data_IF_838495963423
#
_entry.id   IF_838495963423
#
_cell.length_a   1.000
_cell.length_b   1.000
_cell.length_c   1.000
_cell.angle_alpha   90.00
_cell.angle_beta   90.00
_cell.angle_gamma   90.00
#
_symmetry.space_group_name_H-M   'P 1'
#
loop_
_entity.id
_entity.type
_entity.pdbx_description
1 polymer ?
#
# COMPACT_ATOMS: atom_id res chain seq x y z
N UNK A 1 12.23 -11.66 11.83
CA UNK A 1 12.57 -10.76 10.90
C UNK A 1 13.29 -10.98 9.58
N UNK A 2 12.04 -11.05 8.75
CA UNK A 2 12.28 -11.27 7.12
C UNK A 2 11.20 -10.92 6.16
N UNK A 3 11.39 -10.39 5.22
CA UNK A 3 10.75 -10.22 4.02
C UNK A 3 9.60 -11.30 4.00
N UNK A 4 8.31 -11.19 3.89
CA UNK A 4 7.31 -12.50 3.39
C UNK A 4 6.86 -12.03 2.17
N UNK A 5 6.49 -13.27 1.74
CA UNK A 5 5.73 -12.96 0.40
C UNK A 5 4.03 -12.61 0.89
N UNK A 6 4.23 -11.27 -0.58
CA UNK A 6 3.08 -10.39 -0.70
C UNK A 6 1.52 -11.57 -1.29
N UNK A 7 0.62 -11.81 -0.49
CA UNK A 7 -0.11 -12.61 -1.25
C UNK A 7 -1.13 -11.46 -2.03
N UNK A 8 -1.57 -12.28 -3.20
CA UNK A 8 -2.09 -11.71 -4.24
C UNK A 8 -3.91 -11.74 -4.01
N UNK A 9 -4.78 -11.17 -4.67
CA UNK A 9 -5.77 -11.39 -4.87
C UNK A 9 -6.34 -12.68 -5.14
N UNK A 10 -7.48 -13.11 -4.09
CA UNK A 10 -7.99 -14.93 -4.83
C UNK A 10 -7.54 -15.67 -3.69
N UNK A 11 -6.35 -15.46 -2.64
CA UNK A 11 -5.95 -15.76 -1.26
C UNK A 11 -7.14 -15.63 -0.03
N UNK A 12 -7.59 -17.02 0.09
CA UNK A 12 -8.81 -16.97 1.28
C UNK A 12 -8.51 -15.77 2.19
N UNK A 13 -7.39 -15.86 2.85
CA UNK A 13 -7.02 -14.86 3.89
C UNK A 13 -7.21 -13.31 3.68
N UNK A 14 -7.34 -13.15 2.40
CA UNK A 14 -7.87 -11.15 2.14
C UNK A 14 -8.99 -11.15 2.00
N UNK A 15 -9.64 -12.42 1.78
CA UNK A 15 -11.46 -12.31 1.84
C UNK A 15 -11.81 -12.59 3.06
N UNK A 16 -11.44 -12.61 4.13
CA UNK A 16 -11.95 -13.28 5.49
C UNK A 16 -12.05 -11.87 6.54
N UNK A 17 -12.63 -12.22 7.39
CA UNK A 17 -12.76 -11.08 8.68
C UNK A 17 -11.26 -11.63 9.62
N UNK A 18 -10.43 -10.80 9.65
CA UNK A 18 -9.18 -10.84 10.55
C UNK A 18 -9.32 -11.79 12.19
N UNK A 19 -8.95 -12.20 12.45
CA UNK A 19 -9.13 -12.37 14.33
C UNK A 19 -8.10 -11.83 14.92
N UNK A 20 -8.95 -11.00 16.19
CA UNK A 20 -8.35 -10.58 17.04
C UNK A 20 -7.21 -10.76 17.42
N UNK A 21 -5.89 -10.08 17.80
CA UNK A 21 -5.08 -10.31 18.66
C UNK A 21 -5.82 -10.34 19.85
N UNK A 22 -5.03 -11.57 20.58
CA UNK A 22 -5.65 -11.91 21.95
C UNK A 22 -4.62 -11.95 23.27
N UNK A 23 -3.02 -12.07 22.43
CA UNK A 23 -1.69 -12.08 22.86
C UNK A 23 -1.07 -10.54 22.77
N UNK A 24 0.12 -10.32 23.36
CA UNK A 24 1.29 -9.20 23.36
C UNK A 24 2.23 -9.25 23.39
N UNK A 25 3.12 -10.39 22.75
CA UNK A 25 4.18 -10.99 23.14
C UNK A 25 5.31 -10.78 22.17
N UNK A 26 6.77 -11.86 22.42
CA UNK A 26 7.01 -11.84 21.49
C UNK A 26 6.95 -12.34 19.92
N UNK A 27 5.90 -13.16 20.00
CA UNK A 27 5.47 -13.41 18.65
C UNK A 27 4.75 -12.33 18.12
N UNK A 28 4.05 -11.75 18.26
CA UNK A 28 3.23 -10.49 17.97
C UNK A 28 4.52 -9.19 17.01
N UNK A 29 5.23 -9.53 18.18
CA UNK A 29 6.52 -8.04 18.33
C UNK A 29 7.50 -8.56 16.70
N UNK A 30 7.64 -10.13 16.60
CA UNK A 30 7.83 -10.74 15.42
C UNK A 30 7.39 -10.66 14.10
N UNK A 31 5.84 -10.32 14.12
CA UNK A 31 5.37 -10.40 13.29
C UNK A 31 5.32 -9.02 12.68
N UNK A 32 4.45 -7.92 13.76
CA UNK A 32 5.06 -6.55 13.42
C UNK A 32 6.42 -6.33 12.80
N UNK A 33 7.49 -6.56 12.94
CA UNK A 33 8.87 -6.66 12.23
C UNK A 33 8.64 -7.07 11.56
N UNK A 34 8.53 -7.93 10.58
CA UNK A 34 8.37 -9.23 9.46
C UNK A 34 7.30 -7.68 8.55
N UNK A 35 6.40 -7.44 9.20
CA UNK A 35 5.90 -6.98 8.14
C UNK A 35 6.19 -5.28 7.88
N UNK A 36 7.16 -4.63 8.72
CA UNK A 36 7.86 -3.30 8.38
C UNK A 36 8.99 -4.08 7.88
N UNK A 37 9.82 -4.62 7.38
CA UNK A 37 10.22 -5.20 6.93
C UNK A 37 10.10 -5.63 5.42
N UNK A 38 8.97 -6.26 5.10
CA UNK A 38 7.81 -6.76 4.00
C UNK A 38 7.60 -5.31 3.17
N UNK A 39 6.92 -4.66 4.19
CA UNK A 39 6.31 -2.76 3.83
C UNK A 39 7.45 -2.23 2.82
N UNK A 40 8.50 -1.80 3.25
CA UNK A 40 9.69 -1.41 3.03
C UNK A 40 10.30 -2.30 2.01
N UNK A 41 10.68 -3.17 2.12
CA UNK A 41 11.09 -4.18 0.21
C UNK A 41 10.00 -3.98 -0.59
N UNK A 42 8.85 -3.88 -0.41
CA UNK A 42 8.27 -3.83 -1.47
C UNK A 42 7.54 -1.91 -1.47
N UNK A 43 7.83 -1.22 -1.14
CA UNK A 43 8.12 0.34 -1.18
C UNK A 43 6.44 0.95 -0.85
N UNK A 44 5.96 0.36 0.12
CA UNK A 44 4.93 0.53 0.44
C UNK A 44 4.55 1.44 1.68
N UNK A 45 3.63 1.97 1.78
CA UNK A 45 3.40 2.74 2.82
C UNK A 45 2.38 2.31 3.73
N UNK A 46 1.66 1.68 3.36
CA UNK A 46 1.03 0.63 4.48
C UNK A 46 0.76 -0.99 3.86
N UNK A 47 0.55 -2.01 5.17
CA UNK A 47 0.42 -3.29 5.13
C UNK A 47 -0.57 -4.04 6.18
N UNK A 48 -1.00 -4.54 6.19
CA UNK A 48 -2.03 -5.14 6.80
C UNK A 48 -1.77 -6.95 6.47
N UNK A 49 -2.08 -7.56 8.31
CA UNK A 49 -0.91 -8.58 8.34
C UNK A 49 -1.65 -10.08 6.78
N UNK A 50 -3.08 -9.93 6.52
CA UNK A 50 -3.80 -10.55 5.78
C UNK A 50 -2.93 -10.60 4.55
N UNK A 51 -2.23 -9.85 4.41
CA UNK A 51 -1.72 -9.34 2.86
C UNK A 51 -0.13 -10.52 2.83
N UNK A 52 0.41 -10.72 3.71
CA UNK A 52 1.61 -11.47 4.09
C UNK A 52 0.60 -13.21 4.34
N UNK A 53 -0.04 -13.15 4.25
CA UNK A 53 -0.83 -14.19 4.69
C UNK A 53 -1.31 -14.99 5.96
N UNK A 54 -1.16 -13.77 7.24
CA UNK A 54 -1.43 -13.66 8.38
C UNK A 54 -2.74 -13.51 8.78
N UNK A 55 -4.08 -14.25 9.25
CA UNK A 55 -5.31 -13.12 9.37
C UNK A 55 -5.51 -13.03 11.10
N UNK A 56 -4.87 -11.76 11.37
CA UNK A 56 -4.90 -11.24 12.68
C UNK A 56 -4.90 -10.19 12.14
N UNK A 57 -5.83 -9.14 13.14
CA UNK A 57 -6.21 -7.60 13.03
C UNK A 57 -4.84 -6.46 13.18
N UNK A 58 -3.60 -7.02 12.56
CA UNK A 58 -2.60 -5.86 12.73
C UNK A 58 -2.39 -5.32 11.31
N UNK A 59 -1.89 -3.88 11.11
CA UNK A 59 -1.32 -3.50 10.32
C UNK A 59 -0.60 -2.34 10.66
N UNK A 60 0.55 -2.28 9.30
CA UNK A 60 1.71 -1.49 9.42
C UNK A 60 1.20 -0.26 8.71
N UNK A 61 1.86 1.15 9.21
CA UNK A 61 2.29 2.24 7.87
C UNK A 61 3.28 2.58 8.40
N UNK A 62 3.71 3.40 6.96
CA UNK A 62 5.05 4.50 7.46
C UNK A 62 4.56 5.33 6.12
N UNK A 63 3.93 6.94 6.80
CA UNK A 63 3.46 7.62 6.16
C UNK A 63 3.11 8.98 7.00
N UNK A 64 4.56 9.92 5.91
CA UNK A 64 4.76 11.26 6.63
C UNK A 64 3.35 11.60 6.75
N UNK A 65 2.59 12.54 8.03
CA UNK A 65 1.37 13.21 8.36
C UNK A 65 1.89 14.51 9.13
N UNK A 66 0.49 15.55 8.52
CA UNK A 66 0.25 17.04 9.58
C UNK A 66 -0.64 16.58 10.47
N UNK A 67 -0.59 15.63 10.90
CA UNK A 67 -1.68 15.22 12.21
C UNK A 67 -0.89 14.81 13.23
N UNK A 68 -0.08 15.06 13.45
CA UNK A 68 0.95 15.09 14.86
C UNK A 68 0.86 13.76 15.08
N UNK A 69 0.63 12.73 14.11
CA UNK A 69 0.89 11.18 14.73
C UNK A 69 2.40 10.42 14.11
N UNK A 70 3.08 9.57 14.58
CA UNK A 70 4.21 9.32 14.48
C UNK A 70 3.95 9.10 12.93
N UNK A 71 5.23 8.95 12.19
CA UNK A 71 4.77 9.01 10.49
C UNK A 71 5.09 7.51 10.38
N UNK A 72 5.54 6.48 11.28
CA UNK A 72 5.78 5.27 11.17
C UNK A 72 5.45 4.18 13.17
N UNK A 73 4.22 3.69 12.20
CA UNK A 73 3.38 3.10 13.56
C UNK A 73 2.71 1.72 13.27
N UNK A 74 2.30 1.09 14.27
CA UNK A 74 1.51 0.15 13.99
C UNK A 74 0.30 0.26 14.74
N UNK A 75 -0.75 -0.28 14.68
CA UNK A 75 -2.35 -0.87 15.30
C UNK A 75 -2.26 -2.16 14.86
N UNK A 76 -2.66 -2.21 16.30
CA UNK A 76 -3.28 -3.74 16.38
C UNK A 76 -4.51 -3.89 17.20
N UNK A 77 -5.48 -4.58 16.68
CA UNK A 77 -7.04 -4.34 17.04
C UNK A 77 -8.01 -3.13 16.78
N UNK A 78 -7.44 -2.89 15.47
CA UNK A 78 -7.88 -1.19 15.38
C UNK A 78 -9.59 -1.43 15.07
N UNK A 79 -9.97 0.03 15.85
CA UNK A 79 -11.73 0.40 15.14
C UNK A 79 -11.32 1.89 14.68
N UNK A 80 -12.00 1.84 13.57
CA UNK A 80 -12.21 3.04 12.61
C UNK A 80 -13.60 3.74 12.63
N UNK A 81 -13.40 4.80 13.19
CA UNK A 81 -14.64 5.69 12.59
C UNK A 81 -14.40 6.39 11.46
N UNK A 82 -15.34 6.74 10.82
CA UNK A 82 -15.06 8.07 9.38
C UNK A 82 -16.01 8.66 9.36
N UNK A 83 -15.25 10.11 8.64
CA UNK A 83 -16.38 10.88 8.21
C UNK A 83 -17.26 10.90 6.75
N UNK A 84 -18.16 10.88 6.41
CA UNK A 84 -18.74 10.91 5.50
C UNK A 84 -17.97 10.88 4.11
N UNK A 85 -18.20 9.95 3.23
CA UNK A 85 -17.37 10.24 2.14
C UNK A 85 -17.74 10.89 1.02
N UNK A 86 -17.25 11.73 0.68
CA UNK A 86 -17.35 12.88 -0.53
C UNK A 86 -18.40 12.70 -1.36
N UNK A 87 -19.28 13.51 -1.47
CA UNK A 87 -20.05 12.55 -2.97
C UNK A 87 -19.09 13.00 -4.17
N UNK A 88 -19.90 12.55 -5.75
CA UNK A 88 -19.37 12.58 -7.01
C UNK A 88 -18.56 11.67 -7.21
N UNK A 89 -17.71 11.33 -8.41
CA UNK A 89 -17.29 10.82 -8.86
C UNK A 89 -15.43 10.90 -7.94
N UNK A 90 -14.94 9.83 -8.13
CA UNK A 90 -13.23 10.07 -7.92
C UNK A 90 -12.55 10.77 -8.99
N UNK A 91 -11.82 11.53 -8.47
CA UNK A 91 -10.72 12.26 -9.59
C UNK A 91 -10.09 10.65 -10.06
N UNK A 92 -9.03 11.09 -11.44
CA UNK A 92 -8.76 9.88 -11.45
C UNK A 92 -6.88 10.43 -11.33
N UNK A 93 -6.72 11.38 -10.93
CA UNK A 93 -4.88 12.16 -11.44
C UNK A 93 -4.78 12.04 -9.37
N UNK A 94 -6.01 12.81 -8.52
CA UNK A 94 -5.31 13.12 -7.07
C UNK A 94 -6.34 11.82 -6.54
N UNK A 95 -7.02 11.05 -6.77
CA UNK A 95 -7.29 10.43 -5.76
C UNK A 95 -7.26 8.71 -6.35
N UNK A 96 -6.18 8.40 -7.22
CA UNK A 96 -5.83 7.30 -7.33
C UNK A 96 -5.03 6.09 -6.10
N UNK A 97 -5.82 5.08 -6.42
CA UNK A 97 -5.32 4.16 -5.60
C UNK A 97 -4.89 2.95 -5.53
N UNK A 98 -4.02 2.50 -4.89
CA UNK A 98 -3.03 0.89 -5.27
C UNK A 98 -2.96 0.01 -4.24
N UNK A 99 -2.64 -1.42 -4.75
CA UNK A 99 -2.28 -2.53 -3.39
C UNK A 99 -1.29 -3.35 -3.40
N UNK A 100 -0.76 -3.83 -2.79
CA UNK A 100 0.41 -4.66 -2.94
C UNK A 100 0.04 -5.99 -3.35
N UNK A 101 -1.44 -6.31 -2.70
CA UNK A 101 -2.08 -7.41 -3.12
C UNK A 101 -3.17 -7.35 -4.22
N UNK A 102 -3.04 -6.49 -5.25
CA UNK A 102 -3.45 -6.41 -6.31
C UNK A 102 -2.18 -5.50 -7.49
N UNK A 103 -0.98 -6.19 -7.78
CA UNK A 103 0.01 -5.30 -7.92
C UNK A 103 -0.02 -4.67 -9.59
N UNK A 104 0.66 -3.68 -9.39
CA UNK A 104 0.80 -2.83 -10.65
C UNK A 104 -0.63 -2.11 -11.27
N UNK A 105 -1.36 -2.05 -10.54
CA UNK A 105 -2.89 -1.55 -10.89
C UNK A 105 -3.18 -0.33 -9.81
N UNK A 106 -3.67 0.53 -10.42
CA UNK A 106 -4.38 1.78 -9.75
C UNK A 106 -5.60 2.24 -10.19
N UNK A 107 -6.73 2.62 -9.35
CA UNK A 107 -7.78 2.83 -9.61
C UNK A 107 -8.17 3.93 -8.71
N UNK A 108 -8.95 5.03 -9.64
CA UNK A 108 -9.62 5.93 -8.67
C UNK A 108 -10.98 5.30 -7.59
N UNK A 109 -10.68 6.26 -6.29
CA UNK A 109 -11.69 5.25 -5.42
C UNK A 109 -11.49 7.46 -4.71
N UNK A 110 -13.29 7.14 -4.31
CA UNK A 110 -13.42 7.93 -3.18
C UNK A 110 -13.14 7.77 -1.30
N UNK A 111 -12.62 7.70 -0.96
CA UNK A 111 -12.28 7.87 0.28
C UNK A 111 -13.12 8.85 1.92
N UNK A 112 -13.49 8.73 2.94
CA UNK A 112 -13.34 9.64 3.68
C UNK A 112 -12.38 10.16 4.26
N UNK A 113 -12.44 12.17 3.83
CA UNK A 113 -11.01 12.56 4.17
C UNK A 113 -10.54 12.34 5.87
N UNK A 114 -11.39 12.15 6.58
CA UNK A 114 -11.44 11.72 8.38
C UNK A 114 -11.27 10.43 8.72
N UNK A 115 -10.45 10.04 9.36
CA UNK A 115 -10.75 8.91 10.26
C UNK A 115 -10.11 9.22 11.45
N UNK A 116 -11.21 8.46 12.59
CA UNK A 116 -10.69 8.28 13.81
C UNK A 116 -10.77 6.75 13.92
N UNK A 117 -9.18 7.02 14.59
CA UNK A 117 -8.45 5.50 14.62
C UNK A 117 -7.83 5.13 16.10
N UNK A 118 -8.64 4.08 16.95
CA UNK A 118 -8.51 3.70 18.03
C UNK A 118 -8.13 2.18 18.01
N UNK A 119 -7.19 1.84 18.76
CA UNK A 119 -6.88 0.20 18.77
C UNK A 119 -5.25 0.49 20.03
N UNK A 120 -4.41 -0.96 19.93
CA UNK A 120 -3.20 -0.87 21.02
C UNK A 120 -1.85 -0.78 19.73
N UNK A 121 -1.14 -0.40 20.47
CA UNK A 121 0.50 -0.38 19.84
C UNK A 121 0.70 -2.19 20.15
N UNK A 122 1.96 -2.72 19.84
CA UNK A 122 2.62 -4.06 19.80
C UNK A 122 2.90 -4.63 21.14
N UNK A 123 3.15 -3.62 22.14
CA UNK A 123 3.11 -3.80 23.36
C UNK A 123 1.84 -3.92 24.58
N UNK A 124 0.78 -3.30 23.58
CA UNK A 124 -0.43 -3.36 24.47
C UNK A 124 -1.41 -2.06 24.80
N UNK A 125 -0.03 -1.52 24.90
CA UNK A 125 -0.58 0.12 25.10
C UNK A 125 -2.13 0.73 24.34
N UNK A 126 -3.06 0.96 24.75
CA UNK A 126 -3.86 1.49 24.20
C UNK A 126 -3.17 2.90 22.86
N UNK A 127 -3.63 3.08 21.93
CA UNK A 127 -3.41 3.93 20.96
C UNK A 127 -4.92 4.65 20.45
N UNK A 128 -4.80 6.09 20.39
CA UNK A 128 -6.06 6.60 19.62
C UNK A 128 -5.45 7.46 18.80
N UNK A 129 -5.75 8.25 17.55
CA UNK A 129 -5.20 9.57 16.88
C UNK A 129 -6.42 9.65 15.99
N UNK A 130 -6.50 10.87 14.95
CA UNK A 130 -7.34 11.56 14.03
C UNK A 130 -6.25 11.23 12.85
N UNK A 131 -6.95 10.96 11.82
CA UNK A 131 -5.96 10.62 10.32
C UNK A 131 -7.07 11.51 9.46
N UNK A 132 -5.75 12.74 8.25
CA UNK A 132 -6.77 13.24 7.49
C UNK A 132 -6.16 13.02 5.79
N UNK A 133 -7.20 13.72 4.84
CA UNK A 133 -6.41 13.15 3.90
C UNK A 133 -6.25 12.22 3.42
N UNK A 134 -4.69 11.82 3.11
CA UNK A 134 -3.80 10.94 2.22
C UNK A 134 -3.57 9.98 3.80
N UNK A 135 -3.23 10.78 4.63
CA UNK A 135 -3.28 9.19 6.03
C UNK A 135 -4.66 8.74 6.18
N UNK A 136 -5.75 9.64 6.16
CA UNK A 136 -7.06 9.09 6.72
C UNK A 136 -7.39 7.83 5.55
N UNK A 137 -6.76 7.88 4.37
CA UNK A 137 -6.99 6.71 3.46
C UNK A 137 -6.44 6.08 3.76
N UNK A 138 -5.13 5.91 3.72
CA UNK A 138 -4.44 5.03 4.04
C UNK A 138 -4.78 4.05 5.28
N UNK A 139 -5.58 4.89 6.14
CA UNK A 139 -5.95 4.26 7.64
C UNK A 139 -7.41 2.90 7.52
N UNK A 140 -7.77 3.73 5.94
CA UNK A 140 -9.28 3.16 5.72
C UNK A 140 -8.36 1.85 4.48
N UNK A 141 -7.57 2.36 4.14
CA UNK A 141 -7.21 1.15 3.11
C UNK A 141 -7.38 -0.48 3.68
N UNK A 142 -6.12 0.18 5.14
CA UNK A 142 -5.59 -0.74 5.75
C UNK A 142 -6.74 -1.68 6.45
N UNK A 143 -7.69 -0.75 7.34
CA UNK A 143 -8.36 -0.88 8.15
C UNK A 143 -10.13 -2.36 7.24
N UNK A 144 -9.45 -2.14 6.19
CA UNK A 144 -10.28 -2.74 4.86
C UNK A 144 -9.53 -4.31 4.79
N UNK A 145 -8.35 -4.49 4.48
CA UNK A 145 -7.69 -5.49 4.26
C UNK A 145 -8.20 -6.16 6.23
N UNK A 146 -8.12 -6.08 7.06
CA UNK A 146 -8.78 -6.58 7.92
C UNK A 146 -9.96 -6.88 8.26
N UNK A 147 -11.00 -6.62 7.38
CA UNK A 147 -12.36 -7.42 7.09
C UNK A 147 -12.86 -7.95 5.90
N UNK A 148 -11.42 -8.11 5.28
CA UNK A 148 -11.40 -8.99 4.22
C UNK A 148 -11.72 -8.83 2.83
N UNK A 149 -11.58 -7.33 3.00
CA UNK A 149 -11.79 -6.18 1.70
C UNK A 149 -10.62 -5.58 0.98
N UNK A 150 -10.65 -5.62 -0.13
CA UNK A 150 -9.99 -5.06 -0.92
C UNK A 150 -10.22 -3.96 -1.27
N UNK A 151 -9.12 -2.57 -2.13
CA UNK A 151 -9.74 -1.36 -2.59
C UNK A 151 -10.73 -1.86 -3.95
N UNK A 152 -10.49 -2.60 -4.67
CA UNK A 152 -10.84 -2.84 -6.12
C UNK A 152 -12.64 -3.06 -5.85
N UNK A 153 -12.86 -4.15 -4.75
CA UNK A 153 -13.98 -4.00 -4.04
C UNK A 153 -15.10 -3.05 -3.43
N UNK A 154 -14.51 -1.56 -3.66
CA UNK A 154 -14.93 -0.50 -3.52
C UNK A 154 -15.08 0.68 -4.50
N UNK A 155 -14.50 0.02 -5.91
CA UNK A 155 -14.55 0.70 -6.79
C UNK A 155 -15.98 1.02 -7.26
N UNK A 156 -16.03 2.18 -8.33
CA UNK A 156 -17.43 2.07 -9.22
C UNK A 156 -17.78 1.01 -10.05
N UNK A 157 -19.04 0.87 -10.49
CA UNK A 157 -19.20 -0.23 -11.24
C UNK A 157 -18.03 -0.34 -13.04
N UNK A 158 -17.87 1.11 -13.07
CA UNK A 158 -16.43 0.85 -14.58
C UNK A 158 -14.91 0.48 -13.95
N UNK A 159 -14.73 0.99 -12.79
CA UNK A 159 -13.42 0.47 -12.69
C UNK A 159 -13.40 -0.97 -11.84
N UNK A 160 -14.20 -1.04 -11.50
CA UNK A 160 -14.50 -2.72 -10.65
C UNK A 160 -14.50 -3.85 -11.84
N UNK A 161 -15.65 -3.41 -12.97
CA UNK A 161 -15.52 -4.42 -14.42
C UNK A 161 -13.94 -4.62 -15.04
N UNK A 162 -13.22 -3.20 -15.08
CA UNK A 162 -11.92 -3.28 -15.51
C UNK A 162 -10.89 -4.08 -14.50
N UNK A 163 -10.94 -3.72 -13.21
CA UNK A 163 -9.87 -4.49 -12.05
C UNK A 163 -10.42 -6.35 -12.32
N UNK A 164 -11.66 -6.73 -12.41
CA UNK A 164 -12.23 -7.95 -12.57
C UNK A 164 -11.78 -8.37 -14.00
N UNK A 165 -11.52 -7.24 -15.27
CA UNK A 165 -10.74 -8.11 -16.52
C UNK A 165 -9.99 -8.79 -16.20
N UNK A 166 -8.80 -7.43 -15.55
CA UNK A 166 -7.44 -7.52 -15.49
C UNK A 166 -7.06 -9.00 -14.47
N UNK A 167 -7.71 -8.84 -13.40
CA UNK A 167 -7.70 -9.95 -12.48
C UNK A 167 -7.63 -11.41 -13.34
N UNK A 168 -8.64 -11.49 -14.28
CA UNK A 168 -8.85 -12.64 -14.69
C UNK A 168 -7.67 -12.91 -16.09
N UNK A 169 -7.33 -11.83 -16.89
CA UNK A 169 -6.22 -11.48 -17.35
C UNK A 169 -4.92 -12.30 -17.01
N UNK A 170 -4.57 -11.66 -15.94
CA UNK A 170 -3.10 -12.64 -15.02
C UNK A 170 -3.76 -13.49 -14.33
N UNK A 171 -4.85 -14.11 -14.39
CA UNK A 171 -5.13 -15.50 -13.85
C UNK A 171 -4.85 -15.12 -12.11
N UNK A 172 -5.76 -14.00 -11.82
CA UNK A 172 -5.97 -13.95 -10.12
C UNK A 172 -6.93 -14.21 -9.82
N UNK A 173 -7.78 -14.39 -8.41
CA UNK A 173 -8.88 -14.66 -8.01
C UNK A 173 -8.83 -16.06 -7.66
N UNK A 174 -7.53 -16.75 -7.45
CA UNK A 174 -7.58 -18.03 -6.96
C UNK A 174 -6.63 -18.42 -5.95
N UNK A 175 -6.04 -19.17 -5.20
CA UNK A 175 -5.76 -19.28 -4.10
C UNK A 175 -4.07 -19.36 -4.53
N UNK A 176 -3.02 -19.53 -3.39
CA UNK A 176 -1.95 -19.78 -3.86
C UNK A 176 -1.05 -18.61 -4.58
N UNK A 177 -1.48 -17.83 -5.17
CA UNK A 177 -0.58 -17.24 -5.03
C UNK A 177 -0.30 -15.37 -4.50
N UNK A 178 1.09 -15.31 -4.86
CA UNK A 178 1.99 -14.32 -3.90
C UNK A 178 3.22 -13.52 -5.00
N UNK A 179 4.07 -13.03 -4.52
CA UNK A 179 5.28 -12.29 -4.92
C UNK A 179 5.88 -11.81 -3.68
N UNK A 180 7.20 -11.84 -3.93
CA UNK A 180 8.16 -11.57 -2.82
C UNK A 180 9.16 -10.61 -2.60
N UNK A 181 9.11 -9.71 -2.55
CA UNK A 181 9.46 -7.93 -2.67
C UNK A 181 10.80 -8.27 -2.55
N UNK A 182 11.75 -7.50 -3.18
CA UNK A 182 13.37 -7.55 -2.82
C UNK A 182 13.77 -8.82 -3.68
N UNK A 183 12.95 -9.69 -4.19
CA UNK A 183 13.27 -10.54 -5.05
C UNK A 183 12.64 -10.73 -6.22
N UNK A 184 11.26 -10.74 -6.11
CA UNK A 184 10.37 -10.38 -7.32
C UNK A 184 10.33 -8.94 -7.98
N UNK A 185 10.25 -8.27 -9.22
CA UNK A 185 10.56 -7.38 -9.47
C UNK A 185 9.53 -6.73 -9.20
N UNK A 186 9.62 -5.05 -8.58
CA UNK A 186 8.28 -4.84 -8.42
C UNK A 186 7.65 -4.00 -9.17
N UNK A 187 6.32 -4.65 -8.85
CA UNK A 187 5.02 -3.93 -10.08
C UNK A 187 4.73 -3.47 -10.26
N UNK A 188 4.93 -1.95 -9.63
CA UNK A 188 4.58 -0.30 -9.22
C UNK A 188 5.63 0.27 -10.16
N UNK A 189 7.40 -0.76 -10.11
CA UNK A 189 8.04 -0.07 -11.14
C UNK A 189 9.27 1.17 -10.50
N UNK A 190 9.12 1.37 -8.45
CA UNK A 190 10.02 2.19 -8.37
C UNK A 190 11.93 1.49 -8.46
N UNK A 191 11.66 0.30 -8.55
CA UNK A 191 12.56 0.14 -8.65
C UNK A 191 13.69 0.56 -10.10
N UNK A 192 12.99 1.02 -11.08
CA UNK A 192 13.26 1.84 -12.17
C UNK A 192 13.81 3.06 -12.35
N UNK A 193 15.06 3.08 -11.97
CA UNK A 193 16.49 4.16 -12.16
C UNK A 193 16.87 4.11 -12.65
N UNK A 194 17.24 3.77 -13.68
CA UNK A 194 18.22 3.64 -14.67
C UNK A 194 17.83 5.39 -15.23
N UNK A 195 18.45 6.34 -14.72
CA UNK A 195 19.09 7.67 -15.26
C UNK A 195 20.32 7.54 -15.68
N UNK A 196 19.75 7.50 -17.12
CA UNK A 196 20.70 7.93 -17.84
C UNK A 196 20.43 9.33 -18.35
N UNK A 197 21.07 10.31 -17.89
CA UNK A 197 21.01 11.43 -18.29
C UNK A 197 22.34 11.31 -18.94
N UNK A 198 22.17 11.38 -20.82
CA UNK A 198 22.80 11.50 -21.59
C UNK A 198 23.51 12.82 -21.87
N UNK A 199 24.45 13.15 -20.69
CA UNK A 199 25.15 14.58 -20.82
C UNK A 199 26.66 13.97 -21.23
N UNK A 200 27.10 14.09 -22.49
CA UNK A 200 28.61 13.73 -23.03
C UNK A 200 28.76 13.06 -24.44
N UNK A 201 28.36 13.73 -25.09
CA UNK A 201 29.34 13.41 -26.48
C UNK A 201 29.82 15.20 -26.86
N UNK A 202 31.14 15.07 -25.85
CA UNK A 202 32.00 16.15 -26.39
C UNK A 202 32.44 15.65 -27.83
N UNK A 203 32.21 17.05 -28.93
CA UNK A 203 32.61 16.62 -30.16
C UNK A 203 34.08 18.30 -30.39
N UNK A 204 34.88 18.27 -29.68
CA UNK A 204 36.18 19.14 -29.66
C UNK A 204 36.74 19.09 -31.11
N UNK A 205 36.66 20.58 -31.46
CA UNK A 205 37.48 21.04 -32.18
C UNK A 205 38.05 20.50 -34.14
N UNK A 206 38.31 21.22 -34.87
CA UNK A 206 39.35 22.66 -34.62
C UNK A 206 38.43 23.32 -36.22
N UNK A 207 39.18 24.94 -36.22
CA UNK A 207 38.40 25.85 -36.82
C UNK A 207 39.39 26.07 -38.08
N UNK A 208 38.38 26.80 -39.02
CA UNK A 208 39.00 27.44 -40.45
C UNK A 208 38.20 28.77 -40.54
N UNK A 209 39.21 29.94 -40.51
CA UNK A 209 39.18 31.01 -41.46
C UNK A 209 38.30 31.97 -41.82
N UNK A 210 38.41 33.19 -41.45
CA UNK A 210 37.89 34.33 -42.51
C UNK A 210 38.25 34.19 -43.63
N UNK A 211 37.51 35.01 -44.92
CA UNK A 211 37.64 36.19 -45.52
C UNK A 211 36.55 37.17 -45.85
N UNK A 212 37.06 38.65 -45.48
CA UNK A 212 35.96 39.43 -46.24
C UNK A 212 35.65 39.37 -47.77
N UNK A 213 34.69 40.11 -47.60
CA UNK A 213 34.00 41.60 -48.76
C UNK A 213 33.12 41.94 -48.71
#
# INVERSE_FOLDING_TARGET
MSVRPVVITGEPVLHRVAARVERFDAELATLVQDMFDTMDAAHGVGLAAPQIGVGLRVYVYDMANEDGVAPRGVVVNPILTVSRIPEGRADKDSESEGCLSFPGEHFPLKRAEFAHVSGFDAAGQPLEFDATGWFARCMQHEFDHLNGRLYVDRLEDRYHRKARKLAKANGWGVAGLSWLPGVDPDPFGHDSSEGECDCGQDHGDPGHRHPES
#
